data_IF_685726146770
#
_entry.id   IF_685726146770
#
_cell.length_a   1.000
_cell.length_b   1.000
_cell.length_c   1.000
_cell.angle_alpha   90.00
_cell.angle_beta   90.00
_cell.angle_gamma   90.00
#
_symmetry.space_group_name_H-M   'P 1'
#
loop_
_entity.id
_entity.type
_entity.pdbx_description
1 polymer ?
#
# COMPACT_ATOMS: atom_id res chain seq x y z
N UNK A 1 39.18 0.62 37.96
CA UNK A 1 39.23 1.48 36.72
C UNK A 1 38.14 0.82 35.85
N UNK A 2 36.89 1.04 36.22
CA UNK A 2 36.18 -0.04 35.63
C UNK A 2 35.40 1.16 34.12
N UNK A 3 35.47 1.32 33.14
CA UNK A 3 35.57 2.62 32.14
C UNK A 3 33.85 2.25 31.91
N UNK A 4 32.87 3.22 31.90
CA UNK A 4 31.48 3.53 31.77
C UNK A 4 31.54 3.50 30.17
N UNK A 5 30.85 2.47 29.68
CA UNK A 5 30.35 3.06 28.24
C UNK A 5 29.21 3.49 28.07
N UNK A 6 28.78 4.91 28.21
CA UNK A 6 26.94 5.61 27.48
C UNK A 6 27.01 5.04 26.64
N UNK A 7 25.87 4.52 26.63
CA UNK A 7 24.87 4.21 25.46
C UNK A 7 23.83 5.11 24.82
N UNK A 8 24.63 5.75 23.86
CA UNK A 8 23.71 7.10 23.66
C UNK A 8 22.22 6.54 22.59
N UNK A 9 21.52 7.26 23.66
CA UNK A 9 19.79 6.94 23.14
C UNK A 9 19.69 7.86 22.72
N UNK A 10 20.13 8.01 20.94
CA UNK A 10 19.43 8.71 20.33
C UNK A 10 18.49 8.15 20.00
N UNK A 11 16.93 8.88 20.93
CA UNK A 11 15.58 9.10 20.30
C UNK A 11 15.39 9.21 18.67
N UNK A 12 14.85 8.53 18.02
CA UNK A 12 14.52 8.34 16.89
C UNK A 12 13.01 9.49 16.85
N UNK A 13 12.89 10.41 16.53
CA UNK A 13 11.47 10.98 16.17
C UNK A 13 10.82 10.52 15.44
N UNK A 14 10.22 9.76 15.44
CA UNK A 14 8.41 8.90 14.77
C UNK A 14 8.43 10.15 13.26
N UNK A 15 8.31 10.13 12.62
CA UNK A 15 7.86 10.93 11.78
C UNK A 15 6.43 10.73 11.67
N UNK A 16 5.38 11.53 12.00
CA UNK A 16 4.09 11.64 11.77
C UNK A 16 3.62 10.99 10.57
N UNK A 17 2.83 10.27 10.62
CA UNK A 17 1.48 9.38 10.20
C UNK A 17 1.35 10.30 8.82
N UNK A 18 2.24 9.34 8.06
CA UNK A 18 1.19 9.00 6.78
C UNK A 18 1.99 8.22 5.81
N UNK A 19 0.94 7.13 4.56
CA UNK A 19 2.29 6.84 3.15
C UNK A 19 3.67 6.40 2.81
N UNK A 20 3.75 6.26 4.64
CA UNK A 20 5.16 5.07 4.57
C UNK A 20 4.83 3.80 5.26
N UNK A 21 3.54 3.75 5.38
CA UNK A 21 3.27 1.96 5.77
C UNK A 21 3.19 1.34 4.80
N UNK A 22 3.12 1.55 3.56
CA UNK A 22 3.11 0.76 2.01
C UNK A 22 4.57 0.48 1.80
N UNK A 23 5.18 1.19 2.84
CA UNK A 23 6.56 0.94 2.04
C UNK A 23 7.75 -0.12 2.37
N UNK A 24 7.36 -0.66 3.26
CA UNK A 24 8.20 -1.40 4.36
C UNK A 24 7.69 -3.10 4.07
N UNK A 25 8.23 -3.47 2.43
CA UNK A 25 8.66 -5.10 2.61
C UNK A 25 9.48 -5.31 2.93
N UNK A 26 9.62 -5.61 3.94
CA UNK A 26 11.13 -5.87 5.05
C UNK A 26 11.36 -7.03 4.26
N UNK A 27 12.50 -7.86 4.01
CA UNK A 27 13.06 -8.82 3.89
C UNK A 27 12.53 -9.82 4.46
N UNK A 28 11.35 -10.72 4.13
CA UNK A 28 10.79 -11.94 5.40
C UNK A 28 12.35 -12.63 5.67
N UNK A 29 12.71 -12.62 7.40
CA UNK A 29 13.02 -13.87 8.25
C UNK A 29 12.38 -14.68 7.61
N UNK A 30 13.03 -16.42 7.59
CA UNK A 30 12.79 -17.50 6.47
C UNK A 30 11.84 -18.12 7.67
N UNK A 31 11.26 -17.56 8.70
CA UNK A 31 10.25 -18.09 9.60
C UNK A 31 8.62 -18.23 8.46
N UNK A 32 8.85 -19.79 8.81
CA UNK A 32 7.62 -20.60 8.17
C UNK A 32 6.06 -19.71 8.63
N UNK A 33 5.95 -19.12 7.33
CA UNK A 33 4.63 -17.91 7.94
C UNK A 33 3.20 -19.59 8.64
N UNK A 34 2.63 -19.26 9.53
CA UNK A 34 2.14 -20.28 10.04
C UNK A 34 0.59 -20.53 9.49
N UNK A 35 0.34 -21.80 8.85
CA UNK A 35 -0.79 -21.91 8.75
C UNK A 35 -2.26 -20.69 8.92
N UNK A 36 -2.02 -20.54 10.04
CA UNK A 36 -3.42 -19.52 10.64
C UNK A 36 -3.38 -18.12 10.09
N UNK A 37 -2.11 -17.67 10.03
CA UNK A 37 -1.66 -16.09 9.56
C UNK A 37 -1.99 -16.15 7.82
N UNK A 38 -1.59 -17.20 7.33
CA UNK A 38 -2.20 -17.57 5.54
C UNK A 38 -3.17 -17.25 5.19
N UNK A 39 -4.26 -18.12 6.02
CA UNK A 39 -5.97 -17.92 5.92
C UNK A 39 -6.05 -16.80 5.71
N UNK A 40 -5.54 -15.75 7.22
CA UNK A 40 -5.63 -14.73 7.44
C UNK A 40 -5.84 -14.03 6.50
N UNK A 41 -4.49 -13.84 5.39
CA UNK A 41 -3.74 -13.14 4.14
C UNK A 41 -4.90 -13.41 3.15
N UNK A 42 -4.68 -14.52 3.13
CA UNK A 42 -6.12 -15.16 1.73
C UNK A 42 -7.67 -14.27 2.12
N UNK A 43 -8.22 -13.91 3.66
CA UNK A 43 -9.56 -13.59 3.62
C UNK A 43 -9.12 -12.14 3.62
N UNK A 44 -8.07 -11.13 4.05
CA UNK A 44 -7.65 -9.85 3.74
C UNK A 44 -7.50 -9.66 2.52
N UNK A 45 -7.06 -10.79 1.48
CA UNK A 45 -7.05 -10.60 0.08
C UNK A 45 -8.48 -10.25 -0.41
N UNK A 46 -9.30 -11.53 -0.08
CA UNK A 46 -10.60 -11.11 -0.60
C UNK A 46 -10.92 -10.42 -0.09
N UNK A 47 -11.34 -9.81 0.86
CA UNK A 47 -12.25 -8.91 1.01
C UNK A 47 -11.69 -7.57 0.62
N UNK A 48 -10.49 -7.22 0.69
CA UNK A 48 -10.24 -5.69 -0.07
C UNK A 48 -10.27 -5.78 -1.75
N UNK A 49 -9.81 -7.26 -2.40
CA UNK A 49 -10.30 -6.93 -3.37
C UNK A 49 -11.53 -6.97 -4.17
N UNK A 50 -13.02 -7.91 -2.84
CA UNK A 50 -14.09 -7.27 -3.01
C UNK A 50 -14.75 -5.83 -2.83
N UNK A 51 -14.04 -5.31 -2.04
CA UNK A 51 -14.49 -3.57 -1.72
C UNK A 51 -13.64 -2.97 -2.40
N UNK A 52 -12.57 -3.27 -3.14
CA UNK A 52 -11.95 -1.99 -4.19
C UNK A 52 -12.92 -2.17 -5.66
N UNK A 53 -13.62 -3.48 -5.97
CA UNK A 53 -14.54 -3.62 -6.83
C UNK A 53 -15.75 -2.86 -6.86
N UNK A 54 -16.53 -3.30 -5.23
CA UNK A 54 -17.44 -2.40 -4.69
C UNK A 54 -17.62 -0.92 -4.71
N UNK A 55 -16.44 -0.10 -4.05
CA UNK A 55 -16.38 0.95 -4.28
C UNK A 55 -16.05 1.39 -5.67
N UNK A 56 -15.29 1.13 -6.56
CA UNK A 56 -15.30 1.86 -7.92
C UNK A 56 -16.19 1.99 -8.52
N UNK A 57 -17.39 0.85 -8.57
CA UNK A 57 -19.05 0.74 -8.90
C UNK A 57 -19.25 1.77 -8.37
N UNK A 58 -19.58 1.86 -6.94
CA UNK A 58 -20.27 2.93 -6.36
C UNK A 58 -19.86 4.00 -6.89
N UNK A 59 -18.48 5.13 -6.81
CA UNK A 59 -17.70 6.02 -6.69
C UNK A 59 -18.08 6.63 -8.10
N UNK A 60 -18.43 5.48 -9.40
CA UNK A 60 -18.56 6.15 -10.91
C UNK A 60 -19.65 6.25 -10.64
N UNK A 61 -20.85 5.38 -10.32
CA UNK A 61 -22.73 5.53 -9.89
C UNK A 61 -23.00 6.61 -8.77
N UNK A 62 -22.25 6.77 -8.09
CA UNK A 62 -22.69 7.80 -6.94
C UNK A 62 -22.49 9.07 -7.90
N UNK A 63 -21.32 9.37 -8.33
CA UNK A 63 -20.31 10.07 -8.82
C UNK A 63 -19.49 11.07 -7.52
N UNK A 64 -18.90 10.19 -6.42
CA UNK A 64 -18.26 10.53 -5.45
C UNK A 64 -16.94 9.87 -6.25
N UNK A 65 -15.93 11.24 -5.73
CA UNK A 65 -14.65 11.03 -5.69
C UNK A 65 -13.94 10.64 -4.90
N UNK A 66 -14.47 10.61 -3.58
CA UNK A 66 -13.46 9.88 -2.21
C UNK A 66 -13.91 8.58 -2.30
N UNK A 67 -14.82 8.22 -2.74
CA UNK A 67 -15.20 6.63 -2.84
C UNK A 67 -13.66 6.28 -4.13
N UNK A 68 -13.65 7.33 -5.24
CA UNK A 68 -12.49 6.35 -6.33
C UNK A 68 -11.88 6.45 -5.37
N UNK A 69 -11.00 7.61 -4.57
CA UNK A 69 -9.82 7.47 -4.15
C UNK A 69 -9.66 6.40 -3.16
N UNK A 70 -10.55 6.08 -1.99
CA UNK A 70 -10.22 4.90 -1.07
C UNK A 70 -9.99 3.63 -2.08
N UNK A 71 -11.02 3.48 -3.31
CA UNK A 71 -10.97 2.09 -3.98
C UNK A 71 -9.52 2.02 -3.98
N UNK A 72 -8.94 2.91 -4.10
CA UNK A 72 -7.04 2.76 -4.66
C UNK A 72 -6.29 2.23 -3.47
N UNK A 73 -6.69 2.56 -2.11
CA UNK A 73 -6.26 2.20 -0.81
C UNK A 73 -6.72 0.50 -1.01
N UNK A 74 -7.79 0.03 -1.05
CA UNK A 74 -8.29 -1.22 -1.56
C UNK A 74 -7.34 -1.98 -2.24
N UNK A 75 -7.34 -1.34 -3.66
CA UNK A 75 -6.14 -2.20 -4.57
C UNK A 75 -4.84 -2.12 -3.95
N UNK A 76 -4.48 -0.95 -3.42
CA UNK A 76 -3.07 -1.41 -2.68
C UNK A 76 -2.78 -1.96 -1.62
N UNK A 77 -3.63 -2.48 -0.84
CA UNK A 77 -3.65 -3.83 0.28
C UNK A 77 -4.09 -5.53 -0.04
N UNK A 78 -4.91 -4.89 -1.19
CA UNK A 78 -5.05 -5.81 -1.69
C UNK A 78 -3.52 -6.69 -2.32
N UNK A 79 -2.78 -5.96 -3.26
CA UNK A 79 -1.90 -6.34 -3.91
C UNK A 79 -0.75 -6.60 -2.52
N UNK A 80 -0.82 -5.60 -1.28
CA UNK A 80 -0.13 -6.22 -0.50
C UNK A 80 -0.03 -7.62 0.07
N UNK A 81 -1.60 -8.40 -0.03
CA UNK A 81 -1.46 -9.14 0.78
C UNK A 81 -1.15 -10.23 0.34
N UNK A 82 -1.35 -9.93 -1.19
CA UNK A 82 -1.24 -11.09 -2.13
C UNK A 82 0.41 -10.75 -2.72
N UNK A 83 1.56 -10.14 -2.60
CA UNK A 83 3.28 -10.29 -2.26
C UNK A 83 3.13 -11.14 -1.01
N UNK A 84 2.36 -10.85 0.21
CA UNK A 84 2.89 -11.16 1.56
C UNK A 84 2.67 -13.06 1.56
N UNK A 85 1.64 -13.49 0.73
CA UNK A 85 1.31 -15.12 0.19
C UNK A 85 2.38 -15.55 -0.77
N UNK A 86 2.76 -14.81 -1.68
CA UNK A 86 3.44 -15.50 -2.39
C UNK A 86 4.99 -15.12 -2.27
N UNK A 87 5.42 -14.07 -1.71
CA UNK A 87 6.58 -13.71 -1.64
C UNK A 87 7.72 -15.15 -1.38
N UNK A 88 7.51 -16.17 -0.12
CA UNK A 88 8.15 -17.04 0.16
C UNK A 88 8.91 -18.04 -0.65
N UNK A 89 8.14 -17.58 -2.14
CA UNK A 89 8.68 -18.61 -3.11
C UNK A 89 9.62 -18.15 -4.27
N UNK A 90 9.38 -16.68 -4.49
CA UNK A 90 9.73 -15.94 -5.47
C UNK A 90 10.86 -14.96 -5.60
N UNK A 91 11.78 -15.01 -6.50
CA UNK A 91 13.43 -14.58 -6.47
C UNK A 91 12.95 -13.02 -6.33
N UNK A 92 13.95 -12.31 -5.63
CA UNK A 92 13.99 -10.89 -5.69
C UNK A 92 13.39 -9.96 -6.76
N UNK A 93 13.81 -10.33 -7.78
CA UNK A 93 13.62 -9.65 -9.43
C UNK A 93 12.02 -9.38 -9.45
N UNK A 94 11.35 -10.56 -8.97
CA UNK A 94 9.70 -11.20 -9.59
C UNK A 94 9.30 -9.63 -8.21
N UNK A 95 9.21 -10.41 -7.27
CA UNK A 95 9.01 -9.52 -6.44
C UNK A 95 9.24 -7.68 -6.16
N UNK A 96 10.33 -7.13 -6.91
CA UNK A 96 10.55 -5.93 -7.11
C UNK A 96 9.77 -5.42 -8.32
N UNK A 97 9.39 -6.05 -9.62
CA UNK A 97 8.44 -5.92 -10.47
C UNK A 97 6.98 -6.15 -9.87
N UNK A 98 6.81 -7.16 -8.97
CA UNK A 98 5.31 -6.93 -8.78
C UNK A 98 4.82 -5.35 -8.00
N UNK A 99 5.92 -5.20 -7.09
CA UNK A 99 6.05 -3.74 -6.15
C UNK A 99 6.01 -2.50 -7.27
N UNK A 100 6.87 -2.31 -8.46
CA UNK A 100 6.76 -1.35 -9.64
C UNK A 100 5.13 -1.19 -10.15
N UNK A 101 4.96 -2.33 -10.78
CA UNK A 101 3.80 -2.54 -11.05
C UNK A 101 2.45 -1.82 -10.15
N UNK A 102 2.17 -2.45 -9.37
CA UNK A 102 2.04 -1.46 -7.90
C UNK A 102 1.77 -0.20 -7.83
N UNK A 103 3.32 0.00 -7.59
CA UNK A 103 3.32 1.38 -7.31
C UNK A 103 2.83 2.24 -8.16
N UNK A 104 3.37 1.86 -9.99
CA UNK A 104 3.07 2.92 -11.03
C UNK A 104 1.46 2.71 -11.30
N UNK A 105 0.29 1.91 -10.86
CA UNK A 105 -1.05 1.54 -10.70
C UNK A 105 -1.59 2.88 -9.70
N UNK A 106 -0.81 2.65 -8.36
CA UNK A 106 -1.34 4.14 -7.68
C UNK A 106 -1.43 5.31 -8.17
N UNK A 107 0.11 5.42 -8.99
CA UNK A 107 0.35 6.54 -9.37
C UNK A 107 -0.70 7.52 -10.56
N UNK A 108 -1.06 6.38 -11.83
CA UNK A 108 -2.22 6.54 -12.62
C UNK A 108 -3.33 6.58 -11.65
N UNK A 109 -3.84 6.05 -10.75
CA UNK A 109 -5.22 6.04 -10.50
C UNK A 109 -5.52 7.07 -9.53
N UNK A 110 -4.05 7.83 -8.79
CA UNK A 110 -4.44 8.87 -7.69
C UNK A 110 -4.42 10.29 -9.00
N UNK A 111 -3.70 10.00 -9.68
CA UNK A 111 -3.91 11.14 -11.51
C UNK A 111 -5.00 10.94 -12.04
N UNK A 112 -5.63 10.07 -12.02
CA UNK A 112 -7.12 9.67 -12.31
C UNK A 112 -7.84 10.52 -11.46
N UNK A 113 -7.84 10.36 -10.20
CA UNK A 113 -8.64 11.01 -9.14
C UNK A 113 -8.57 12.46 -9.29
N UNK A 114 -7.64 12.74 -9.09
CA UNK A 114 -7.22 14.07 -8.99
C UNK A 114 -8.23 14.81 -10.09
N UNK A 115 -7.78 14.25 -11.67
CA UNK A 115 -8.11 14.49 -12.84
C UNK A 115 -9.99 15.01 -12.53
N UNK A 116 -10.42 14.03 -12.19
CA UNK A 116 -11.88 13.42 -11.90
C UNK A 116 -12.26 14.87 -10.85
N UNK A 117 -11.50 14.97 -9.62
CA UNK A 117 -11.63 15.69 -9.01
C UNK A 117 -11.84 17.60 -9.63
N UNK A 118 -10.77 17.64 -9.80
CA UNK A 118 -11.09 19.04 -11.13
C UNK A 118 -12.06 18.83 -12.01
N UNK A 119 -12.19 18.17 -12.61
CA UNK A 119 -13.74 17.73 -13.96
C UNK A 119 -14.78 18.06 -13.43
N UNK A 120 -14.80 17.42 -11.94
CA UNK A 120 -16.28 17.63 -10.95
C UNK A 120 -16.46 18.72 -10.22
N UNK A 121 -15.45 19.40 -9.78
CA UNK A 121 -15.32 20.78 -9.56
C UNK A 121 -15.72 21.85 -10.39
N UNK A 122 -15.67 21.58 -11.63
CA UNK A 122 -16.18 22.53 -12.96
C UNK A 122 -17.41 22.37 -13.24
N UNK A 123 -18.19 20.95 -12.98
CA UNK A 123 -19.20 20.86 -13.40
C UNK A 123 -20.01 21.01 -12.49
N UNK A 124 -20.31 21.15 -11.21
CA UNK A 124 -21.22 21.30 -10.02
C UNK A 124 -21.80 20.63 -9.37
N UNK A 125 -21.37 19.06 -10.07
CA UNK A 125 -22.80 18.16 -9.20
C UNK A 125 -22.08 17.67 -8.23
N UNK A 126 -23.64 17.56 -7.29
CA UNK A 126 -23.29 16.65 -6.01
C UNK A 126 -23.37 15.42 -5.77
N UNK A 127 -22.08 14.85 -5.16
CA UNK A 127 -22.53 13.43 -5.43
C UNK A 127 -23.40 12.88 -4.57
N UNK A 128 -23.99 11.07 -4.30
CA UNK A 128 -25.07 10.81 -3.53
C UNK A 128 -24.38 10.36 -2.77
N UNK A 129 -24.94 11.30 -0.98
CA UNK A 129 -24.27 11.00 -0.03
C UNK A 129 -24.45 10.03 0.64
N UNK A 130 -26.00 9.32 0.20
CA UNK A 130 -26.46 8.14 1.16
C UNK A 130 -25.21 7.26 0.27
N UNK A 131 -25.45 7.26 -0.28
CA UNK A 131 -24.49 5.85 -1.50
C UNK A 131 -23.20 6.11 -0.63
N UNK A 132 -22.57 7.22 -0.73
CA UNK A 132 -20.92 7.21 -0.57
C UNK A 132 -21.15 6.88 1.88
N UNK A 133 -22.18 7.27 2.39
CA UNK A 133 -22.55 7.29 3.30
C UNK A 133 -22.35 4.95 3.59
N UNK A 134 -23.66 4.82 3.20
CA UNK A 134 -23.73 3.31 2.89
C UNK A 134 -22.52 2.74 2.94
N UNK A 135 -21.74 3.06 1.48
CA UNK A 135 -20.25 2.27 1.13
C UNK A 135 -19.43 2.63 1.88
N UNK A 136 -19.23 3.38 2.28
CA UNK A 136 -18.06 4.15 3.38
C UNK A 136 -18.02 3.39 4.77
N UNK A 137 -19.20 3.16 5.15
CA UNK A 137 -19.35 2.28 6.75
C UNK A 137 -19.59 1.07 5.87
N UNK A 138 -19.80 0.11 4.83
CA UNK A 138 -18.96 -0.98 4.82
C UNK A 138 -17.57 -1.00 4.40
N UNK A 139 -16.99 -0.34 3.96
CA UNK A 139 -15.72 0.12 3.86
C UNK A 139 -14.70 0.00 5.20
N UNK A 140 -15.72 1.01 5.99
CA UNK A 140 -15.24 1.30 7.51
C UNK A 140 -14.81 -0.13 7.75
N UNK A 141 -16.09 -1.07 8.19
CA UNK A 141 -16.44 -2.25 9.13
C UNK A 141 -15.81 -3.64 8.23
N UNK A 142 -15.34 -3.67 6.55
CA UNK A 142 -14.28 -4.62 6.19
C UNK A 142 -13.33 -4.44 6.96
N UNK A 143 -12.49 -2.47 6.62
CA UNK A 143 -10.76 -2.74 7.28
C UNK A 143 -10.53 -3.05 8.76
N UNK A 144 -11.76 -2.78 9.87
CA UNK A 144 -11.81 -2.69 11.09
C UNK A 144 -11.86 -4.59 11.28
N UNK A 145 -12.64 -5.41 10.49
CA UNK A 145 -12.72 -6.39 10.19
C UNK A 145 -11.29 -7.41 10.51
N UNK A 146 -10.65 -7.33 9.33
CA UNK A 146 -8.90 -7.34 8.71
C UNK A 146 -8.19 -6.67 9.93
N UNK A 147 -8.27 -5.17 10.06
CA UNK A 147 -7.57 -4.95 11.05
C UNK A 147 -7.82 -5.89 12.51
N UNK A 148 -8.82 -6.35 13.13
CA UNK A 148 -9.03 -6.93 14.17
C UNK A 148 -8.52 -8.77 14.11
N UNK A 149 -8.83 -9.57 12.63
CA UNK A 149 -7.89 -10.31 12.48
C UNK A 149 -6.46 -10.10 12.51
N UNK A 150 -5.80 -9.36 11.91
CA UNK A 150 -4.38 -9.21 12.00
C UNK A 150 -3.99 -8.84 13.54
N UNK A 151 -4.55 -8.08 14.52
CA UNK A 151 -4.31 -7.72 15.45
C UNK A 151 -3.11 -8.50 16.15
N UNK A 152 -4.08 -9.94 16.87
CA UNK A 152 -2.82 -10.92 17.25
C UNK A 152 -1.59 -10.76 16.53
N UNK A 153 -1.40 -10.57 15.51
CA UNK A 153 0.15 -10.57 14.87
C UNK A 153 0.92 -9.42 14.85
N UNK A 154 0.19 -8.03 15.16
CA UNK A 154 0.84 -6.98 15.38
C UNK A 154 2.10 -6.38 15.95
N UNK A 155 2.63 -7.74 16.81
CA UNK A 155 4.05 -7.55 17.47
C UNK A 155 5.04 -8.26 17.13
N UNK A 156 4.15 -9.00 15.99
CA UNK A 156 5.32 -10.09 14.72
C UNK A 156 6.49 -9.68 14.07
N UNK A 157 6.70 -10.22 13.33
CA UNK A 157 8.00 -9.38 12.63
C UNK A 157 7.48 -8.49 11.32
N UNK A 158 7.95 -7.51 11.08
CA UNK A 158 8.12 -6.27 10.55
C UNK A 158 7.39 -6.52 9.52
N UNK A 159 6.94 -7.46 8.40
CA UNK A 159 6.29 -7.65 7.60
C UNK A 159 4.43 -7.60 8.22
N UNK A 160 4.37 -8.37 9.38
CA UNK A 160 2.84 -8.47 10.03
C UNK A 160 2.93 -7.06 10.71
N UNK A 161 3.59 -6.54 11.03
CA UNK A 161 3.84 -4.86 11.61
C UNK A 161 3.15 -4.00 10.99
N UNK A 162 3.43 -4.20 9.64
CA UNK A 162 3.22 -3.32 8.53
C UNK A 162 2.16 -3.31 7.84
N UNK A 163 1.63 -4.94 7.95
CA UNK A 163 0.45 -5.14 7.78
C UNK A 163 -0.74 -4.73 8.05
N UNK A 164 -0.60 -4.96 9.66
CA UNK A 164 -1.84 -4.62 10.51
C UNK A 164 -1.63 -2.88 10.66
N UNK A 165 -0.31 -1.82 10.44
CA UNK A 165 -0.51 -0.38 10.78
C UNK A 165 -0.95 -0.37 9.53
N UNK A 166 -0.48 -0.47 8.43
CA UNK A 166 -1.88 -0.19 6.85
C UNK A 166 -2.96 -0.72 7.08
N UNK A 167 -3.40 -1.68 7.63
CA UNK A 167 -5.06 -2.10 7.49
C UNK A 167 -5.74 -0.87 8.54
N UNK A 168 -5.45 -0.73 9.39
CA UNK A 168 -5.29 0.20 10.83
C UNK A 168 -6.25 1.89 9.79
N UNK A 169 -4.66 2.35 9.29
CA UNK A 169 -4.41 4.12 9.03
C UNK A 169 -5.78 3.61 7.33
N UNK A 170 -6.27 2.55 7.08
CA UNK A 170 -6.95 2.63 6.56
C UNK A 170 -8.36 2.67 6.85
N UNK A 171 -8.69 2.71 7.70
CA UNK A 171 -10.15 2.27 8.72
C UNK A 171 -10.30 3.95 8.76
N UNK A 172 -8.87 4.59 9.15
CA UNK A 172 -8.99 6.12 9.19
C UNK A 172 -9.60 6.94 8.16
N UNK A 173 -8.76 6.72 6.74
CA UNK A 173 -9.21 6.85 6.01
C UNK A 173 -10.92 6.59 5.54
N UNK A 174 -11.48 5.81 5.30
CA UNK A 174 -12.74 5.01 5.30
C UNK A 174 -13.63 6.02 6.59
N UNK A 175 -13.35 6.45 7.78
CA UNK A 175 -13.86 7.81 8.76
C UNK A 175 -13.83 9.13 8.05
N UNK A 176 -12.80 9.21 7.19
CA UNK A 176 -12.87 10.64 6.09
C UNK A 176 -14.20 10.67 5.61
N UNK A 177 -14.22 9.12 4.43
CA UNK A 177 -15.11 9.59 3.17
C UNK A 177 -16.45 9.36 4.20
N UNK A 178 -16.67 9.10 5.27
CA UNK A 178 -17.61 9.45 5.91
C UNK A 178 -18.20 10.32 6.47
N UNK A 179 -16.90 11.21 7.13
CA UNK A 179 -17.29 12.81 7.51
C UNK A 179 -17.78 13.30 6.06
N UNK A 180 -17.08 12.89 5.27
CA UNK A 180 -17.10 13.71 3.29
C UNK A 180 -18.79 13.51 3.24
N UNK A 181 -19.33 12.26 3.18
CA UNK A 181 -20.79 11.92 3.06
C UNK A 181 -21.54 13.35 3.82
N UNK A 182 -21.28 13.07 5.31
CA UNK A 182 -22.20 13.90 6.37
C UNK A 182 -22.20 15.68 5.60
N UNK A 183 -20.76 15.89 5.69
CA UNK A 183 -20.53 17.11 5.07
C UNK A 183 -21.14 17.64 3.37
N UNK A 184 -21.34 16.52 2.94
CA UNK A 184 -22.15 16.27 1.36
C UNK A 184 -24.07 16.79 1.77
N UNK A 185 -24.35 15.57 2.35
CA UNK A 185 -25.77 15.90 2.98
C UNK A 185 -25.84 16.85 3.26
N UNK A 186 -25.18 17.38 4.37
CA UNK A 186 -25.60 18.59 4.88
C UNK A 186 -25.40 20.53 4.73
N UNK A 187 -24.10 20.15 3.32
CA UNK A 187 -23.86 21.36 2.48
C UNK A 187 -24.96 21.08 1.48
N UNK A 188 -25.76 20.12 0.65
CA UNK A 188 -25.60 20.03 -0.75
C UNK A 188 -24.16 20.16 -1.25
N UNK A 189 -23.24 20.18 -1.48
CA UNK A 189 -21.99 20.60 -2.52
C UNK A 189 -21.32 19.69 -1.99
N UNK A 190 -20.65 19.18 -3.36
CA UNK A 190 -19.68 18.70 -3.39
C UNK A 190 -18.11 18.43 -3.47
N UNK A 191 -18.15 19.96 -2.58
CA UNK A 191 -16.76 20.35 -1.69
C UNK A 191 -15.75 19.66 -0.71
N UNK A 192 -17.00 18.99 0.20
CA UNK A 192 -16.13 17.89 1.18
C UNK A 192 -15.73 16.62 0.98
N UNK A 193 -16.74 16.04 -0.54
CA UNK A 193 -16.12 15.11 -1.24
C UNK A 193 -15.03 15.14 -1.81
N UNK A 194 -14.58 16.35 -2.64
CA UNK A 194 -13.86 16.60 -3.68
C UNK A 194 -11.88 17.30 -2.60
N UNK A 195 -12.52 17.40 -1.44
CA UNK A 195 -11.66 17.92 -0.28
C UNK A 195 -10.70 16.34 -0.07
N UNK A 196 -11.75 15.57 0.54
CA UNK A 196 -10.96 14.08 0.86
C UNK A 196 -10.49 13.59 -0.22
N UNK A 197 -11.12 13.29 -1.14
CA UNK A 197 -10.20 12.80 -2.54
C UNK A 197 -9.00 13.51 -2.83
N UNK A 198 -9.36 14.97 -2.73
CA UNK A 198 -7.57 15.66 -3.00
C UNK A 198 -7.00 14.96 -1.99
N UNK A 199 -7.13 14.68 -1.13
CA UNK A 199 -5.69 14.26 0.30
C UNK A 199 -5.69 13.20 -0.35
N UNK A 200 -6.60 12.01 -0.35
CA UNK A 200 -6.40 10.77 -0.49
C UNK A 200 -5.70 10.26 -1.77
N UNK A 201 -5.31 10.99 -2.69
CA UNK A 201 -5.26 11.00 -4.06
C UNK A 201 -3.82 11.83 -3.80
N UNK A 202 -3.83 12.38 -3.18
CA UNK A 202 -2.24 12.60 -2.72
C UNK A 202 -1.63 11.59 -2.31
N UNK A 203 -1.81 11.62 -1.35
CA UNK A 203 -1.19 10.29 -0.45
C UNK A 203 -0.84 8.97 -1.50
N UNK A 204 -1.95 9.18 -2.08
CA UNK A 204 -1.42 7.61 -3.21
C UNK A 204 -0.74 7.85 -3.75
N UNK A 205 -0.18 8.99 -4.65
CA UNK A 205 0.38 9.38 -5.33
C UNK A 205 1.94 9.40 -4.74
N UNK A 206 1.90 10.21 -3.83
CA UNK A 206 3.21 10.14 -3.38
C UNK A 206 3.52 8.70 -2.17
N UNK A 207 3.05 8.05 -1.96
CA UNK A 207 3.02 6.18 -1.48
C UNK A 207 3.51 5.87 -3.25
N UNK A 208 2.82 5.98 -3.80
CA UNK A 208 3.19 5.24 -4.99
C UNK A 208 4.32 5.56 -5.80
N UNK A 209 4.55 6.80 -5.74
CA UNK A 209 6.22 7.45 -5.96
C UNK A 209 6.98 6.59 -4.91
N UNK A 210 7.47 6.73 -3.70
CA UNK A 210 8.28 5.78 -2.90
C UNK A 210 7.85 3.90 -3.53
N UNK A 211 6.96 3.35 -3.53
CA UNK A 211 7.11 2.29 -3.93
C UNK A 211 8.02 1.74 -4.86
N UNK A 212 7.81 3.27 -6.32
CA UNK A 212 8.10 2.61 -8.01
C UNK A 212 9.93 3.31 -7.54
N UNK A 213 10.07 4.18 -6.72
CA UNK A 213 11.41 4.55 -6.25
C UNK A 213 12.14 2.95 -5.64
N UNK A 214 11.83 2.59 -4.92
CA UNK A 214 12.26 1.60 -3.65
C UNK A 214 12.37 -0.01 -5.23
N UNK A 215 11.57 -0.30 -5.46
CA UNK A 215 11.54 -1.43 -6.32
C UNK A 215 11.99 -1.42 -7.67
N UNK A 216 12.27 -0.14 -8.49
CA UNK A 216 13.69 0.54 -9.00
C UNK A 216 15.18 0.09 -8.04
N UNK A 217 15.94 0.67 -7.25
CA UNK A 217 16.13 0.27 -6.44
C UNK A 217 16.77 -1.17 -6.32
N UNK A 218 15.80 -2.16 -5.67
CA UNK A 218 15.91 -3.64 -5.57
C UNK A 218 16.02 -4.30 -7.34
N UNK A 219 15.87 -4.05 -8.23
CA UNK A 219 15.88 -4.27 -9.56
C UNK A 219 17.63 -3.88 -9.63
N UNK A 220 17.64 -3.41 -9.35
CA UNK A 220 19.25 -2.80 -10.09
C UNK A 220 20.09 -3.58 -9.02
N UNK A 221 19.50 -3.80 -7.61
CA UNK A 221 20.39 -4.94 -6.64
C UNK A 221 20.41 -6.03 -6.87
N UNK A 222 19.11 -6.61 -7.37
CA UNK A 222 19.03 -8.06 -8.29
C UNK A 222 19.88 -8.37 -9.54
N UNK A 223 20.38 -7.38 -10.39
CA UNK A 223 20.61 -7.39 -11.11
C UNK A 223 22.22 -7.60 -11.36
N UNK A 224 23.03 -6.57 -10.27
CA UNK A 224 24.40 -6.59 -9.88
C UNK A 224 24.99 -7.74 -9.38
N UNK A 225 24.20 -8.24 -8.53
CA UNK A 225 24.05 -9.79 -7.84
C UNK A 225 24.15 -10.67 -8.84
N UNK A 226 23.03 -10.99 -9.99
CA UNK A 226 23.33 -11.71 -10.81
C UNK A 226 24.64 -11.73 -11.95
N UNK A 227 25.20 -10.21 -12.07
CA UNK A 227 26.44 -10.16 -12.91
C UNK A 227 27.36 -10.89 -11.69
N UNK A 228 27.58 -10.70 -10.54
CA UNK A 228 29.19 -10.47 -9.79
C UNK A 228 28.36 -12.37 -9.81
N UNK A 229 27.74 -13.02 -9.93
CA UNK A 229 27.75 -14.78 -9.76
C UNK A 229 28.20 -14.97 -10.94
N UNK A 230 27.55 -14.33 -12.37
CA UNK A 230 28.42 -14.98 -13.78
C UNK A 230 29.89 -14.41 -14.11
N UNK A 231 30.32 -13.68 -12.97
CA UNK A 231 31.74 -13.46 -13.06
C UNK A 231 32.38 -14.62 -12.36
N UNK A 232 31.99 -14.86 -10.93
CA UNK A 232 32.65 -15.87 -9.96
C UNK A 232 32.63 -17.17 -10.99
N UNK A 233 31.84 -17.54 -11.98
CA UNK A 233 31.49 -19.02 -12.11
C UNK A 233 32.17 -19.27 -13.89
N UNK A 234 32.81 -18.32 -14.12
CA UNK A 234 33.92 -18.14 -14.91
C UNK A 234 35.74 -18.13 -14.86
N UNK A 235 36.29 -18.04 -14.15
CA UNK A 235 37.37 -17.82 -13.74
C UNK A 235 38.36 -18.13 -14.66
N UNK A 236 38.29 -18.80 -15.41
CA UNK A 236 39.52 -19.99 -15.87
C UNK A 236 39.60 -19.90 -16.91
N UNK A 237 38.80 -18.73 -18.55
CA UNK A 237 38.77 -18.53 -19.27
C UNK A 237 40.41 -17.83 -20.20
N UNK A 238 40.89 -16.94 -19.17
CA UNK A 238 41.83 -16.20 -19.35
C UNK A 238 43.37 -16.68 -19.68
N UNK A 239 43.70 -17.50 -18.75
CA UNK A 239 45.09 -17.74 -18.41
C UNK A 239 45.59 -19.05 -19.59
N UNK A 240 44.57 -19.72 -20.58
CA UNK A 240 45.80 -20.66 -21.51
C UNK A 240 45.93 -20.17 -22.59
N UNK A 241 45.71 -18.78 -23.08
CA UNK A 241 46.55 -17.55 -24.16
C UNK A 241 48.02 -17.62 -24.02
N UNK A 242 48.47 -17.25 -22.61
CA UNK A 242 50.17 -17.25 -22.91
C UNK A 242 51.23 -18.19 -22.86
N UNK A 243 50.57 -19.53 -23.02
CA UNK A 243 51.95 -20.25 -23.04
C UNK A 243 51.44 -21.22 -24.35
N UNK A 244 52.10 -20.63 -25.18
CA UNK A 244 52.30 -21.07 -26.85
C UNK A 244 53.09 -19.99 -27.50
#
# INVERSE_FOLDING_TARGET
MVSNHAINTKTVKEPLMSAHCCNHVAAPDQRVISPRYRKILWIALIVNLTMFLVEIGAGFSSGSTSLLADSIDFFGDAANYAVSLVVLSMALAWRARAALLKGASMLVFGAFVLGRAAWSFTQGGTPDALTMGAIGSLALLANVGVAALLYAYRDGDANMRSVWLCTRNDALGNVAVMLAAVGVFGSGSAWPDLAVAAVMAGLAITGGWSVVRQARGELKQAASQQSDLSHATHPHAATEKATR
#
